data_IF_183530520276
#
_entry.id   IF_183530520276
#
_cell.length_a   1.000
_cell.length_b   1.000
_cell.length_c   1.000
_cell.angle_alpha   90.00
_cell.angle_beta   90.00
_cell.angle_gamma   90.00
#
_symmetry.space_group_name_H-M   'P 1'
#
loop_
_entity.id
_entity.type
_entity.pdbx_description
1 polymer ?
#
# COMPACT_ATOMS: atom_id res chain seq x y z
N UNK A 1 15.40 18.65 28.12
CA UNK A 1 14.46 19.72 26.99
C UNK A 1 14.70 19.01 25.48
N UNK A 2 12.97 18.65 25.16
CA UNK A 2 13.00 18.85 24.04
C UNK A 2 13.29 19.63 23.31
N UNK A 3 14.04 19.23 22.23
CA UNK A 3 14.34 20.51 21.32
C UNK A 3 12.97 20.93 20.13
N UNK A 4 12.53 22.16 20.58
CA UNK A 4 11.19 22.38 19.76
C UNK A 4 11.84 21.90 17.90
N UNK A 5 10.56 21.15 17.37
CA UNK A 5 10.35 20.57 16.08
C UNK A 5 10.59 21.61 15.08
N UNK A 6 11.13 22.20 13.72
CA UNK A 6 11.08 23.18 13.46
C UNK A 6 9.79 23.67 12.43
N UNK A 7 10.06 24.80 12.06
CA UNK A 7 8.34 25.02 11.57
C UNK A 7 8.71 24.26 9.82
N UNK A 8 9.95 24.45 9.30
CA UNK A 8 10.55 23.82 8.27
C UNK A 8 9.84 22.52 8.05
N UNK A 9 9.98 21.61 9.32
CA UNK A 9 9.75 20.16 9.54
C UNK A 9 8.06 20.19 9.19
N UNK A 10 7.84 21.04 10.26
CA UNK A 10 5.84 20.62 10.05
C UNK A 10 5.52 21.07 8.63
N UNK A 11 6.23 22.04 7.80
CA UNK A 11 6.05 22.28 6.34
C UNK A 11 6.21 21.34 5.55
N UNK A 12 7.65 20.70 5.47
CA UNK A 12 7.20 19.33 4.84
C UNK A 12 6.03 18.39 4.91
N UNK A 13 5.83 18.01 6.22
CA UNK A 13 4.89 17.04 6.77
C UNK A 13 3.56 17.42 6.19
N UNK A 14 2.91 18.77 6.01
CA UNK A 14 2.09 19.17 5.50
C UNK A 14 1.86 19.45 4.01
N UNK A 15 3.35 19.51 3.38
CA UNK A 15 3.40 19.07 2.15
C UNK A 15 3.55 17.31 1.52
N UNK A 16 4.10 16.63 2.53
CA UNK A 16 3.56 15.05 2.59
C UNK A 16 2.08 14.92 2.43
N UNK A 17 1.54 15.17 3.62
CA UNK A 17 0.04 15.21 3.63
C UNK A 17 -0.89 14.84 2.59
N UNK A 18 -0.49 16.77 1.84
CA UNK A 18 -1.12 16.88 0.98
C UNK A 18 -0.87 16.14 -0.67
N UNK A 19 0.02 15.41 -0.70
CA UNK A 19 0.50 15.14 -1.93
C UNK A 19 0.37 13.20 -1.49
N UNK A 20 0.21 13.00 -0.57
CA UNK A 20 -0.16 11.67 0.08
C UNK A 20 -1.51 11.13 -0.49
N UNK A 21 -2.16 12.31 -0.08
CA UNK A 21 -3.58 12.33 -0.26
C UNK A 21 -4.23 13.04 -1.73
N UNK A 22 -3.34 13.80 -2.59
CA UNK A 22 -4.04 14.20 -3.72
C UNK A 22 -3.49 13.58 -4.74
N UNK A 23 -2.22 12.72 -4.68
CA UNK A 23 -1.44 12.02 -5.98
C UNK A 23 -2.36 10.85 -5.59
N UNK A 24 -2.94 10.00 -5.52
CA UNK A 24 -3.93 8.67 -5.65
C UNK A 24 -5.63 9.30 -6.50
N UNK A 25 -5.91 10.69 -5.49
CA UNK A 25 -7.11 11.35 -6.21
C UNK A 25 -6.60 11.82 -7.59
N UNK A 26 -5.28 12.31 -7.99
CA UNK A 26 -5.21 12.85 -9.44
C UNK A 26 -4.56 11.69 -10.14
N UNK A 27 -4.58 10.63 -9.79
CA UNK A 27 -3.98 9.52 -10.60
C UNK A 27 -5.17 8.97 -11.26
N UNK A 28 -6.77 8.82 -10.28
CA UNK A 28 -7.38 8.22 -10.65
C UNK A 28 -7.98 9.06 -11.39
N UNK A 29 -8.31 10.55 -11.91
CA UNK A 29 -9.08 11.73 -12.51
C UNK A 29 -8.42 11.47 -13.66
N UNK A 30 -6.99 11.40 -13.46
CA UNK A 30 -6.29 11.45 -15.03
C UNK A 30 -6.95 10.18 -15.31
N UNK A 31 -6.88 9.11 -15.01
CA UNK A 31 -6.88 7.55 -15.66
C UNK A 31 -8.44 7.55 -15.71
N UNK A 32 -9.35 8.42 -15.33
CA UNK A 32 -11.07 8.44 -16.11
C UNK A 32 -11.01 9.18 -17.13
N UNK A 33 -10.45 10.93 -16.51
CA UNK A 33 -11.11 11.42 -17.78
C UNK A 33 -9.72 11.55 -19.16
N UNK A 34 -8.53 11.16 -19.07
CA UNK A 34 -7.53 11.20 -20.34
C UNK A 34 -7.74 9.83 -20.73
N UNK A 35 -6.89 8.89 -19.91
CA UNK A 35 -6.83 7.49 -20.54
C UNK A 35 -7.92 6.08 -20.53
N UNK A 36 -9.38 6.77 -19.79
CA UNK A 36 -10.21 6.03 -20.23
C UNK A 36 -11.50 6.56 -20.06
N UNK A 37 -11.76 7.33 -20.81
CA UNK A 37 -13.49 7.82 -20.62
C UNK A 37 -14.44 7.26 -20.42
N UNK A 38 -15.16 7.31 -19.30
CA UNK A 38 -16.04 6.15 -19.36
C UNK A 38 -15.80 4.92 -18.18
N UNK A 39 -14.42 5.20 -17.67
CA UNK A 39 -13.99 4.28 -16.25
C UNK A 39 -15.18 4.59 -15.16
N UNK A 40 -15.92 3.49 -14.83
CA UNK A 40 -16.60 3.56 -13.53
C UNK A 40 -15.50 3.31 -12.58
N UNK A 41 -16.09 4.66 -11.27
CA UNK A 41 -15.57 4.90 -10.01
C UNK A 41 -15.63 3.62 -8.63
N UNK A 42 -16.41 2.87 -8.67
CA UNK A 42 -16.66 1.80 -8.22
C UNK A 42 -16.05 0.90 -7.85
N UNK A 43 -15.35 0.17 -9.12
CA UNK A 43 -13.82 -0.67 -8.85
C UNK A 43 -13.15 0.08 -7.75
N UNK A 44 -12.67 1.42 -7.86
CA UNK A 44 -11.95 1.97 -6.74
C UNK A 44 -12.38 2.31 -5.60
N UNK A 45 -13.07 2.57 -5.47
CA UNK A 45 -14.11 2.00 -3.71
C UNK A 45 -14.22 0.99 -3.51
N UNK A 46 -14.25 -0.23 -4.07
CA UNK A 46 -14.05 -1.63 -3.69
C UNK A 46 -12.62 -1.76 -3.42
N UNK A 47 -11.63 -1.08 -4.63
CA UNK A 47 -10.43 -1.72 -4.18
C UNK A 47 -9.58 -1.10 -2.65
N UNK A 48 -10.62 0.18 -2.68
CA UNK A 48 -9.99 1.22 -1.17
C UNK A 48 -10.48 0.44 -0.14
N UNK A 49 -11.84 0.21 -0.32
CA UNK A 49 -12.41 -1.20 0.70
C UNK A 49 -11.89 -2.63 1.36
N UNK A 50 -11.60 -2.84 0.27
CA UNK A 50 -10.71 -4.27 0.34
C UNK A 50 -9.46 -4.30 0.84
N UNK A 51 -8.58 -3.54 0.26
CA UNK A 51 -7.17 -2.70 1.32
C UNK A 51 -7.92 -3.13 2.81
N UNK A 52 -8.42 -1.93 3.29
CA UNK A 52 -8.93 -1.41 4.60
C UNK A 52 -9.22 -2.79 5.75
N UNK A 53 -9.89 -3.47 4.73
CA UNK A 53 -11.11 -4.99 5.53
C UNK A 53 -9.62 -5.84 5.29
N UNK A 54 -9.34 -6.19 4.45
CA UNK A 54 -8.11 -7.40 4.59
C UNK A 54 -6.71 -7.06 4.58
N UNK A 55 -6.01 -5.83 4.32
CA UNK A 55 -4.79 -5.25 5.01
C UNK A 55 -4.77 -5.36 6.57
N UNK A 56 -6.09 -3.85 6.48
CA UNK A 56 -5.72 -3.09 7.90
C UNK A 56 -6.34 -4.15 9.04
N UNK A 57 -7.19 -4.96 8.91
CA UNK A 57 -8.29 -5.41 10.03
C UNK A 57 -7.68 -6.56 9.50
N UNK A 58 -8.16 -7.88 8.65
CA UNK A 58 -8.10 -9.37 8.86
C UNK A 58 -6.25 -9.81 8.93
N UNK A 59 -5.96 -8.96 8.84
CA UNK A 59 -4.44 -9.26 8.43
C UNK A 59 -3.76 -9.18 9.78
N UNK A 60 -4.10 -8.17 10.21
CA UNK A 60 -4.19 -7.37 11.75
C UNK A 60 -4.06 -8.35 13.08
N UNK A 61 -4.79 -9.52 12.85
CA UNK A 61 -5.06 -10.85 13.40
C UNK A 61 -4.22 -11.50 13.46
N UNK A 62 -3.56 -12.31 12.58
CA UNK A 62 -2.23 -12.86 12.33
C UNK A 62 -0.85 -12.06 12.92
N UNK A 63 -1.16 -10.63 12.39
CA UNK A 63 0.08 -9.71 13.03
C UNK A 63 0.12 -9.80 14.13
N UNK A 64 -0.93 -9.56 15.14
CA UNK A 64 -0.69 -9.77 16.67
C UNK A 64 0.01 -10.81 17.14
N UNK A 65 -0.37 -12.04 16.55
CA UNK A 65 -0.04 -13.25 17.18
C UNK A 65 1.90 -13.54 16.59
N UNK A 66 2.02 -13.43 15.41
CA UNK A 66 3.52 -13.36 15.23
C UNK A 66 4.31 -11.87 15.70
N UNK A 67 3.98 -10.56 15.71
CA UNK A 67 4.96 -9.88 15.51
C UNK A 67 4.58 -9.12 17.06
N UNK A 68 3.44 -9.27 17.97
CA UNK A 68 3.10 -8.64 19.17
C UNK A 68 4.03 -8.68 20.19
N UNK A 69 5.51 -9.73 20.06
CA UNK A 69 5.78 -9.60 21.38
C UNK A 69 5.61 -10.33 22.90
N UNK A 70 4.22 -10.83 22.33
CA UNK A 70 3.85 -11.78 23.85
C UNK A 70 4.10 -13.00 24.04
N UNK A 71 4.26 -13.83 22.72
CA UNK A 71 4.45 -14.82 23.04
C UNK A 71 5.78 -15.96 22.32
N UNK A 72 6.47 -16.50 23.03
CA UNK A 72 7.60 -17.58 22.56
C UNK A 72 7.46 -17.26 20.48
N UNK A 73 5.89 -17.77 20.49
CA UNK A 73 6.29 -17.96 18.57
C UNK A 73 6.52 -16.12 18.27
N UNK A 74 6.00 -14.80 18.99
CA UNK A 74 6.85 -13.79 18.33
C UNK A 74 7.67 -13.49 18.49
N UNK A 75 8.19 -13.56 19.77
CA UNK A 75 9.73 -13.44 20.29
C UNK A 75 10.93 -14.15 19.28
N UNK A 76 10.68 -15.30 18.93
CA UNK A 76 11.33 -15.97 17.97
C UNK A 76 11.39 -15.45 16.72
N UNK A 77 10.26 -14.92 16.07
CA UNK A 77 10.11 -14.01 14.81
C UNK A 77 10.29 -13.04 14.95
N UNK A 78 10.32 -12.29 15.70
CA UNK A 78 10.97 -10.81 16.44
C UNK A 78 12.48 -10.98 16.32
N UNK A 79 13.14 -11.98 16.71
CA UNK A 79 14.61 -12.56 17.04
C UNK A 79 15.53 -12.98 15.79
N UNK A 80 14.54 -13.22 14.63
CA UNK A 80 15.11 -13.93 13.20
C UNK A 80 14.27 -13.00 12.15
N UNK A 81 15.42 -12.81 11.35
CA UNK A 81 15.26 -11.61 10.30
C UNK A 81 14.66 -12.30 9.24
N UNK A 82 14.62 -13.38 8.72
CA UNK A 82 14.56 -14.66 7.91
C UNK A 82 12.63 -14.88 8.30
N UNK A 83 12.73 -14.90 9.48
CA UNK A 83 11.25 -15.55 9.65
C UNK A 83 10.29 -14.28 9.76
N UNK A 84 11.03 -12.96 10.72
CA UNK A 84 10.36 -11.91 10.51
C UNK A 84 9.83 -11.24 8.50
N UNK A 85 10.46 -11.51 7.89
CA UNK A 85 10.63 -11.42 6.90
C UNK A 85 9.61 -12.20 6.12
N UNK A 86 9.94 -13.59 6.02
CA UNK A 86 9.41 -14.67 5.30
C UNK A 86 7.72 -14.32 5.87
N UNK A 87 7.41 -14.59 7.27
CA UNK A 87 5.81 -14.17 7.84
C UNK A 87 5.24 -13.30 7.21
N UNK A 88 6.02 -11.75 7.43
CA UNK A 88 5.42 -10.93 7.09
C UNK A 88 4.64 -10.22 5.61
N UNK A 89 6.18 -10.70 4.79
CA UNK A 89 5.50 -10.57 3.00
C UNK A 89 4.37 -11.43 2.83
N UNK A 90 4.20 -12.79 3.46
CA UNK A 90 3.32 -14.08 2.94
C UNK A 90 2.22 -13.72 3.44
N UNK A 91 2.16 -13.02 4.96
CA UNK A 91 0.81 -12.46 5.49
C UNK A 91 0.07 -11.44 4.24
N UNK A 92 0.74 -10.29 4.37
CA UNK A 92 0.64 -8.98 2.87
C UNK A 92 -0.03 -9.75 2.00
N UNK A 93 1.01 -11.09 1.45
CA UNK A 93 0.65 -10.74 -0.18
C UNK A 93 -0.62 -12.10 -0.21
N UNK A 94 -0.58 -13.25 1.05
CA UNK A 94 -1.94 -13.66 0.95
C UNK A 94 -3.30 -12.97 1.56
N UNK A 95 -3.44 -11.80 2.56
CA UNK A 95 -4.20 -11.60 3.14
C UNK A 95 -4.91 -10.30 1.78
N UNK A 96 -3.97 -9.64 1.09
CA UNK A 96 -4.58 -8.21 0.24
C UNK A 96 -4.67 -9.76 -1.49
N UNK A 97 -3.77 -10.57 -1.65
CA UNK A 97 -4.36 -11.00 -3.28
C UNK A 97 -5.71 -12.03 -3.07
N UNK A 98 -5.76 -12.54 -2.22
CA UNK A 98 -6.63 -12.96 -1.70
C UNK A 98 -8.15 -12.42 -1.23
N UNK A 99 -8.15 -11.44 -0.63
CA UNK A 99 -9.28 -10.01 -0.71
C UNK A 99 -9.50 -9.47 -2.14
N UNK A 100 -8.65 -9.08 -2.62
CA UNK A 100 -8.54 -9.06 -4.54
C UNK A 100 -9.59 -9.82 -5.21
N UNK A 101 -8.67 -11.22 -5.32
CA UNK A 101 -9.37 -12.27 -5.89
C UNK A 101 -11.34 -12.08 -5.34
N UNK A 102 -11.38 -12.01 -4.09
CA UNK A 102 -12.80 -12.32 -3.43
C UNK A 102 -13.64 -11.11 -4.20
N UNK A 103 -12.79 -9.94 -3.84
CA UNK A 103 -13.39 -8.54 -4.72
C UNK A 103 -13.78 -8.80 -5.65
N UNK A 104 -13.23 -8.95 -7.02
CA UNK A 104 -13.40 -9.50 -8.30
C UNK A 104 -14.81 -10.56 -8.40
N UNK A 105 -14.16 -11.49 -7.55
CA UNK A 105 -14.84 -12.85 -8.02
C UNK A 105 -16.80 -12.66 -7.90
N UNK A 106 -16.98 -11.75 -6.40
CA UNK A 106 -18.06 -11.65 -5.61
C UNK A 106 -18.49 -10.39 -5.58
N UNK A 107 -18.20 -9.14 -5.54
CA UNK A 107 -18.52 -7.61 -5.46
C UNK A 107 -18.49 -7.31 -7.26
N UNK A 108 -17.46 -7.55 -7.43
CA UNK A 108 -17.07 -6.99 -8.82
C UNK A 108 -17.56 -8.01 -9.87
N UNK A 109 -18.07 -8.95 -9.84
CA UNK A 109 -18.81 -9.65 -10.81
C UNK A 109 -19.34 -9.09 -12.16
N UNK A 110 -19.83 -7.82 -12.24
CA UNK A 110 -20.53 -7.17 -13.22
C UNK A 110 -19.75 -6.45 -14.04
N UNK A 111 -18.38 -6.31 -13.38
CA UNK A 111 -17.19 -5.43 -14.01
C UNK A 111 -16.42 -6.65 -14.73
N UNK A 112 -16.65 -6.81 -16.25
CA UNK A 112 -15.46 -7.55 -16.58
C UNK A 112 -15.07 -6.75 -17.62
N UNK A 113 -14.53 -5.47 -17.89
CA UNK A 113 -13.53 -4.43 -18.87
C UNK A 113 -12.36 -5.22 -17.84
N UNK A 114 -11.16 -5.04 -18.55
CA UNK A 114 -9.69 -5.10 -18.26
C UNK A 114 -9.55 -3.64 -17.45
N UNK A 115 -10.18 -2.91 -17.75
CA UNK A 115 -9.75 -1.30 -17.31
C UNK A 115 -10.16 -1.48 -15.97
N UNK A 116 -11.40 -2.84 -15.28
CA UNK A 116 -11.90 -2.19 -14.19
C UNK A 116 -10.77 -2.68 -13.29
N UNK A 117 -10.30 -3.82 -13.47
CA UNK A 117 -9.01 -3.81 -13.24
C UNK A 117 -7.59 -2.78 -12.26
N UNK A 118 -8.02 -2.19 -13.44
CA UNK A 118 -6.99 -0.81 -13.29
C UNK A 118 -7.42 0.19 -12.57
N UNK A 119 -8.82 0.07 -12.71
CA UNK A 119 -9.43 1.61 -12.06
C UNK A 119 -9.52 0.78 -10.22
N UNK A 120 -9.79 -0.28 -10.08
CA UNK A 120 -9.43 -1.16 -9.02
C UNK A 120 -7.95 -1.21 -8.18
N UNK A 121 -6.60 -1.28 -8.87
CA UNK A 121 -5.90 -1.42 -8.78
C UNK A 121 -5.11 0.29 -7.89
N UNK A 122 -5.84 1.11 -8.89
CA UNK A 122 -5.38 2.58 -8.47
C UNK A 122 -6.11 2.82 -6.90
N UNK A 123 -7.44 2.24 -7.04
CA UNK A 123 -8.16 2.70 -5.38
C UNK A 123 -7.39 1.76 -4.38
N UNK A 124 -7.09 0.48 -4.91
CA UNK A 124 -6.56 -0.19 -3.58
C UNK A 124 -5.02 0.21 -3.33
N UNK A 125 -3.88 0.63 -4.16
CA UNK A 125 -2.96 1.22 -4.28
C UNK A 125 -2.91 3.12 -3.74
N UNK A 126 -4.18 3.53 -4.13
CA UNK A 126 -4.39 4.37 -3.21
C UNK A 126 -4.71 5.32 -2.04
N UNK A 127 -5.47 4.33 -1.44
CA UNK A 127 -6.13 3.96 -0.11
C UNK A 127 -4.84 3.59 1.06
N UNK A 128 -3.81 2.86 0.52
CA UNK A 128 -2.45 2.83 0.87
C UNK A 128 -1.80 3.75 0.92
N UNK A 129 -1.08 4.56 -0.19
CA UNK A 129 -1.05 5.63 -0.26
C UNK A 129 -1.54 6.87 0.68
N UNK A 130 -2.78 6.43 0.65
CA UNK A 130 -3.30 8.04 1.73
C UNK A 130 -3.00 7.44 2.99
N UNK A 131 -3.20 6.12 3.52
CA UNK A 131 -2.64 6.00 4.91
C UNK A 131 -1.00 5.42 5.46
N UNK A 132 -0.39 5.59 4.31
CA UNK A 132 1.41 5.18 4.87
C UNK A 132 1.57 7.04 4.46
N UNK A 133 1.32 7.46 3.91
CA UNK A 133 2.06 8.82 3.51
C UNK A 133 1.34 9.78 3.51
N UNK A 134 0.07 9.94 3.49
CA UNK A 134 -0.98 11.06 3.96
C UNK A 134 -0.83 11.00 5.48
N UNK A 135 -1.37 10.26 6.13
CA UNK A 135 -1.87 9.93 7.30
C UNK A 135 -0.58 10.13 8.43
N UNK A 136 -0.16 9.27 8.40
CA UNK A 136 1.71 9.23 8.86
C UNK A 136 2.08 10.26 8.65
N UNK A 137 1.89 11.57 7.48
CA UNK A 137 2.35 13.08 7.67
C UNK A 137 1.73 13.83 8.98
N UNK A 138 0.42 13.63 8.55
CA UNK A 138 -0.66 14.03 9.60
C UNK A 138 -0.58 13.89 10.96
N UNK A 139 -0.03 12.95 11.50
CA UNK A 139 0.66 12.40 12.62
C UNK A 139 1.64 12.93 12.88
N UNK A 140 2.74 13.22 12.00
CA UNK A 140 3.73 13.70 12.49
C UNK A 140 3.87 15.08 13.10
N UNK A 141 2.82 16.28 12.08
CA UNK A 141 2.36 17.32 12.62
C UNK A 141 1.92 17.32 13.75
N UNK A 142 0.68 16.36 14.23
CA UNK A 142 0.38 16.23 15.28
C UNK A 142 1.35 16.31 16.38
N UNK A 143 2.30 15.19 16.66
CA UNK A 143 3.70 15.14 17.26
C UNK A 143 4.37 16.32 17.50
N UNK A 144 4.18 17.04 16.37
CA UNK A 144 5.13 18.54 16.58
C UNK A 144 4.52 19.54 17.20
N UNK A 145 3.30 19.44 16.67
CA UNK A 145 2.39 20.32 17.73
C UNK A 145 2.60 20.16 19.63
N UNK A 146 2.52 18.69 19.92
CA UNK A 146 2.52 18.42 21.21
C UNK A 146 3.74 18.45 21.99
N UNK A 147 4.68 18.31 21.05
CA UNK A 147 6.36 18.63 21.34
C UNK A 147 6.80 20.63 21.77
N UNK A 148 5.83 21.05 20.72
CA UNK A 148 6.34 22.82 20.70
C UNK A 148 5.57 23.34 21.55
N UNK A 149 4.12 22.81 22.38
CA UNK A 149 3.47 23.14 23.26
C UNK A 149 3.84 22.48 24.82
N UNK A 150 5.08 21.88 24.86
CA UNK A 150 5.67 21.51 26.05
C UNK A 150 4.11 20.68 26.49
N UNK A 151 3.31 19.83 25.92
CA UNK A 151 2.37 18.74 26.19
C UNK A 151 2.75 17.75 25.94
N UNK A 152 4.20 16.88 25.84
CA UNK A 152 4.19 15.71 25.18
C UNK A 152 4.46 14.89 26.56
N UNK A 153 4.26 15.37 27.39
CA UNK A 153 4.58 15.17 29.06
C UNK A 153 3.21 13.97 28.65
N UNK A 154 1.73 14.28 28.33
CA UNK A 154 0.48 13.74 28.12
C UNK A 154 0.10 12.76 27.83
N UNK A 155 1.67 12.53 26.54
CA UNK A 155 1.54 10.96 26.24
C UNK A 155 2.97 9.93 26.72
N UNK A 156 3.89 10.75 27.51
CA UNK A 156 5.05 9.99 27.59
C UNK A 156 4.69 9.76 29.42
N UNK A 157 3.68 10.47 29.74
CA UNK A 157 3.43 10.14 31.22
C UNK A 157 3.00 8.56 31.36
N UNK A 158 3.99 7.86 32.26
CA UNK A 158 3.55 6.69 32.51
C UNK A 158 4.57 5.45 32.14
N UNK A 159 5.04 6.28 31.16
CA UNK A 159 5.53 4.92 29.85
C UNK A 159 6.88 5.00 30.52
N UNK A 160 7.82 3.58 30.45
CA UNK A 160 8.91 3.24 30.39
C UNK A 160 9.72 2.02 29.78
N UNK A 161 10.67 2.51 29.83
CA UNK A 161 11.41 1.15 28.70
C UNK A 161 11.33 1.26 27.60
N UNK A 162 11.16 0.10 27.01
CA UNK A 162 10.71 0.14 25.22
C UNK A 162 9.91 0.64 25.05
N UNK A 163 8.15 1.60 26.01
CA UNK A 163 7.41 1.61 25.40
C UNK A 163 8.09 3.37 24.96
N UNK A 164 8.66 3.77 26.12
CA UNK A 164 9.20 5.41 26.11
C UNK A 164 10.31 5.69 24.78
N UNK A 165 10.75 4.61 24.68
CA UNK A 165 12.38 4.56 23.99
C UNK A 165 11.74 4.28 22.33
N UNK A 166 10.57 3.67 22.19
CA UNK A 166 9.79 4.08 21.19
C UNK A 166 9.35 4.87 20.62
N UNK A 167 8.32 6.01 21.91
CA UNK A 167 7.94 6.93 21.29
C UNK A 167 8.80 7.93 20.92
N UNK A 168 10.12 8.12 21.67
CA UNK A 168 11.03 8.99 21.70
C UNK A 168 11.49 8.90 20.10
N UNK A 169 11.93 8.01 19.78
CA UNK A 169 12.93 7.32 18.34
C UNK A 169 11.74 7.85 17.25
N UNK A 170 10.54 8.08 17.77
CA UNK A 170 8.90 8.32 16.60
C UNK A 170 9.24 9.80 16.87
N UNK A 171 9.51 10.72 17.78
CA UNK A 171 9.67 12.29 18.04
C UNK A 171 10.78 12.49 17.29
N UNK A 172 11.83 11.88 17.38
CA UNK A 172 13.35 11.76 16.59
C UNK A 172 13.16 11.67 15.10
N UNK A 173 12.46 10.60 14.97
CA UNK A 173 12.03 10.69 13.33
C UNK A 173 11.49 11.60 12.94
N UNK A 174 10.32 12.18 13.71
CA UNK A 174 9.43 13.39 12.89
C UNK A 174 10.57 14.73 13.20
N UNK A 175 11.26 14.84 13.84
CA UNK A 175 12.00 16.04 14.14
C UNK A 175 13.24 15.82 12.97
N UNK A 176 13.44 14.98 12.48
CA UNK A 176 14.44 15.12 10.84
C UNK A 176 13.76 14.93 10.07
N UNK A 177 12.54 14.63 10.10
CA UNK A 177 11.39 15.01 8.58
C UNK A 177 11.96 16.09 7.64
N UNK A 178 12.74 15.83 6.27
CA UNK A 178 12.66 16.85 5.21
C UNK A 178 11.94 16.62 4.46
N UNK A 179 12.70 17.35 3.01
CA UNK A 179 12.34 17.14 1.82
C UNK A 179 12.99 15.83 1.09
N UNK A 180 14.32 15.44 1.74
CA UNK A 180 14.25 13.94 0.86
C UNK A 180 13.67 12.93 1.27
N UNK A 181 13.11 12.60 2.90
CA UNK A 181 11.80 11.72 3.08
C UNK A 181 10.84 11.96 2.27
N UNK A 182 10.10 13.60 2.58
CA UNK A 182 8.81 13.38 0.93
C UNK A 182 9.16 13.10 -0.17
N UNK A 183 10.12 13.15 -1.07
CA UNK A 183 10.49 12.32 -2.34
C UNK A 183 10.51 11.22 -2.19
N UNK A 184 11.55 10.73 -1.25
CA UNK A 184 11.50 8.51 -1.42
C UNK A 184 10.17 7.91 -0.60
N UNK A 185 9.18 9.12 0.55
CA UNK A 185 7.99 8.49 0.28
C UNK A 185 7.21 8.64 -0.59
N UNK A 186 7.41 9.57 -1.25
CA UNK A 186 5.99 9.70 -2.97
C UNK A 186 6.60 8.80 -3.79
N UNK A 187 8.04 8.70 -3.72
CA UNK A 187 8.46 7.66 -5.22
C UNK A 187 8.30 6.41 -4.39
N UNK A 188 8.17 5.96 -3.21
CA UNK A 188 7.80 4.26 -2.62
C UNK A 188 6.69 4.72 -3.46
N UNK A 189 5.35 5.58 -2.72
CA UNK A 189 4.18 5.67 -2.73
C UNK A 189 4.10 5.20 -4.47
N UNK A 190 4.37 6.01 -5.59
CA UNK A 190 4.22 5.69 -6.86
C UNK A 190 4.46 4.01 -7.35
N UNK A 191 6.16 3.90 -6.76
CA UNK A 191 5.79 1.97 -7.10
C UNK A 191 5.15 1.37 -6.34
N UNK A 192 4.42 1.45 -5.38
CA UNK A 192 3.63 0.64 -4.64
C UNK A 192 2.45 0.76 -5.16
N UNK A 193 1.43 2.18 -5.82
CA UNK A 193 0.70 2.13 -6.54
C UNK A 193 0.96 1.55 -7.88
N UNK A 194 2.02 1.73 -8.74
CA UNK A 194 1.77 0.63 -9.84
C UNK A 194 2.18 -0.87 -9.54
N UNK A 195 2.43 -1.01 -8.53
CA UNK A 195 2.68 -2.72 -8.25
C UNK A 195 1.18 -3.10 -7.67
N UNK A 196 0.63 -2.24 -7.19
CA UNK A 196 -0.89 -2.74 -6.76
C UNK A 196 -1.48 -2.48 -7.92
N UNK A 197 -1.97 -1.70 -9.09
CA UNK A 197 -2.21 -1.39 -10.59
C UNK A 197 -1.71 -2.89 -11.51
N UNK A 198 -0.61 -3.62 -11.49
CA UNK A 198 -0.09 -4.55 -12.13
C UNK A 198 -0.83 -6.25 -10.87
N UNK A 199 -0.97 -6.23 -9.74
CA UNK A 199 -1.00 -7.13 -9.90
C UNK A 199 -2.75 -7.59 -9.55
N UNK A 200 -3.75 -6.15 -9.24
CA UNK A 200 -5.18 -6.15 -9.76
C UNK A 200 -5.24 -6.72 -11.31
N UNK A 201 -4.49 -6.60 -12.26
CA UNK A 201 -4.49 -7.48 -13.51
C UNK A 201 -4.43 -8.45 -13.58
N UNK A 202 -3.47 -9.15 -12.98
CA UNK A 202 -3.32 -10.22 -12.99
C UNK A 202 -4.07 -11.34 -12.20
N UNK A 203 -4.43 -10.66 -10.79
CA UNK A 203 -5.42 -11.42 -10.19
C UNK A 203 -7.26 -11.72 -11.19
N UNK A 204 -7.61 -10.03 -11.33
CA UNK A 204 -8.56 -9.84 -12.26
C UNK A 204 -7.98 -11.20 -13.58
N UNK A 205 -7.14 -11.57 -14.14
CA UNK A 205 -7.38 -12.81 -15.11
C UNK A 205 -6.92 -13.68 -14.75
N UNK A 206 -6.49 -14.22 -13.01
CA UNK A 206 -7.30 -15.05 -12.21
C UNK A 206 -8.62 -15.55 -12.25
N UNK A 207 -9.22 -14.72 -12.14
CA UNK A 207 -10.89 -14.98 -12.34
C UNK A 207 -11.67 -14.78 -12.91
N UNK A 208 -11.30 -14.42 -14.17
CA UNK A 208 -11.78 -14.15 -15.65
C UNK A 208 -11.35 -15.53 -16.16
N UNK A 209 -10.29 -16.34 -16.32
CA UNK A 209 -9.74 -17.46 -16.86
C UNK A 209 -10.24 -18.66 -15.66
N UNK A 210 -10.65 -18.59 -14.74
CA UNK A 210 -10.76 -19.30 -13.70
C UNK A 210 -9.74 -20.33 -13.32
N UNK A 211 -8.31 -19.27 -13.50
CA UNK A 211 -7.33 -20.08 -13.44
C UNK A 211 -6.48 -19.60 -12.14
N UNK A 212 -6.64 -20.74 -11.16
CA UNK A 212 -6.05 -20.33 -9.92
C UNK A 212 -4.33 -20.12 -9.94
N UNK A 213 -3.71 -20.89 -10.96
CA UNK A 213 -2.15 -20.24 -10.96
C UNK A 213 -1.95 -18.84 -10.93
N UNK A 214 -3.05 -17.86 -11.72
CA UNK A 214 -2.37 -16.37 -11.45
C UNK A 214 -2.75 -16.16 -10.00
N UNK A 215 -3.74 -16.43 -9.71
CA UNK A 215 -3.10 -16.05 -7.87
C UNK A 215 -2.23 -16.69 -7.45
N UNK A 216 -1.94 -17.83 -7.13
CA UNK A 216 -1.07 -17.95 -6.36
C UNK A 216 0.50 -17.13 -6.91
N UNK A 217 0.61 -16.78 -7.83
CA UNK A 217 1.95 -16.36 -8.74
C UNK A 217 1.55 -14.78 -7.99
N UNK A 218 0.42 -14.15 -8.17
CA UNK A 218 0.36 -12.54 -7.73
C UNK A 218 0.64 -12.83 -6.32
N UNK A 219 0.71 -13.30 -4.98
CA UNK A 219 0.52 -13.87 -3.89
C UNK A 219 2.17 -14.20 -3.47
N UNK A 220 3.12 -14.78 -4.38
CA UNK A 220 4.33 -14.66 -4.58
C UNK A 220 5.13 -13.30 -4.93
N UNK A 221 4.68 -12.94 -6.09
CA UNK A 221 4.90 -11.20 -6.19
C UNK A 221 4.36 -10.27 -5.39
N UNK A 222 3.71 -10.56 -4.92
CA UNK A 222 3.58 -9.14 -3.83
C UNK A 222 4.81 -9.46 -2.81
N UNK A 223 4.53 -10.79 -1.84
CA UNK A 223 5.76 -11.14 -0.87
C UNK A 223 6.97 -10.87 -1.65
N UNK A 224 7.65 -11.23 -2.35
CA UNK A 224 9.18 -10.82 -3.33
C UNK A 224 9.28 -9.16 -3.42
N UNK A 225 7.79 -8.65 -3.23
CA UNK A 225 8.03 -7.28 -3.49
C UNK A 225 8.48 -6.78 -2.34
N UNK A 226 7.57 -7.20 -1.03
CA UNK A 226 7.87 -6.84 0.08
C UNK A 226 9.24 -6.87 1.23
N UNK A 227 10.34 -8.17 0.56
CA UNK A 227 11.31 -8.22 1.13
C UNK A 227 12.64 -7.48 1.19
N UNK A 228 12.55 -6.39 0.23
CA UNK A 228 13.89 -5.76 0.59
C UNK A 228 13.18 -4.60 1.97
N UNK A 229 11.88 -4.05 1.68
CA UNK A 229 11.58 -3.38 3.07
C UNK A 229 11.57 -3.89 4.09
N UNK A 230 10.63 -5.64 4.62
CA UNK A 230 11.03 -6.22 5.40
C UNK A 230 12.73 -6.67 6.07
N UNK A 231 13.51 -6.57 4.88
CA UNK A 231 14.86 -6.83 5.36
C UNK A 231 15.64 -5.40 5.86
N UNK A 232 15.04 -4.23 5.35
CA UNK A 232 15.51 -3.11 5.66
C UNK A 232 14.97 -2.86 7.61
N UNK A 233 13.91 -3.07 7.91
CA UNK A 233 12.87 -3.10 8.64
C UNK A 233 13.69 -3.96 9.87
N UNK A 234 14.32 -5.00 9.40
CA UNK A 234 15.35 -6.30 10.54
C UNK A 234 16.71 -5.59 10.23
N UNK A 235 17.25 -4.77 10.00
CA UNK A 235 18.39 -4.02 9.93
C UNK A 235 19.50 -5.03 9.15
N UNK A 236 18.84 -5.92 8.19
CA UNK A 236 19.92 -6.15 7.07
C UNK A 236 20.26 -5.54 5.92
N UNK A 237 19.06 -4.85 5.24
CA UNK A 237 19.43 -3.97 4.67
C UNK A 237 19.80 -2.67 5.44
N UNK A 238 20.68 -1.69 5.10
CA UNK A 238 20.80 -0.28 5.67
C UNK A 238 20.84 0.80 4.72
N UNK A 239 20.66 0.75 3.68
CA UNK A 239 20.61 1.92 2.59
C UNK A 239 19.17 1.93 2.03
N UNK A 240 18.58 2.66 2.44
CA UNK A 240 17.32 3.05 1.68
C UNK A 240 17.47 3.38 0.44
N UNK A 241 18.42 3.78 -0.32
CA UNK A 241 18.51 3.72 -1.64
C UNK A 241 18.86 2.48 -2.68
N UNK A 242 19.25 1.49 -1.84
CA UNK A 242 19.27 0.09 -2.54
C UNK A 242 17.75 -0.67 -2.10
N UNK A 243 17.19 -0.43 -1.11
CA UNK A 243 15.84 -0.60 -1.40
C UNK A 243 15.08 -0.15 -2.45
N UNK A 244 14.52 1.12 -2.47
CA UNK A 244 14.25 2.00 -3.57
C UNK A 244 14.89 1.36 -5.31
N UNK A 245 15.81 0.93 -5.23
CA UNK A 245 16.12 0.28 -6.49
C UNK A 245 15.46 -0.70 -6.44
N UNK A 246 15.37 -2.01 -5.44
CA UNK A 246 15.17 -3.42 -5.48
C UNK A 246 13.68 -3.03 -5.66
N UNK A 247 12.93 -2.18 -5.30
CA UNK A 247 11.44 -2.32 -4.91
C UNK A 247 10.90 -1.74 -6.79
N UNK A 248 11.74 -0.88 -7.31
CA UNK A 248 11.85 -0.09 -8.73
C UNK A 248 11.79 -1.39 -9.95
N UNK A 249 13.09 -2.05 -9.62
CA UNK A 249 12.97 -3.26 -9.76
C UNK A 249 12.01 -4.58 -10.29
N UNK A 250 11.65 -4.79 -9.00
CA UNK A 250 10.75 -5.84 -8.78
C UNK A 250 9.37 -5.37 -9.47
N UNK A 251 8.87 -3.60 -9.56
CA UNK A 251 7.61 -3.53 -9.84
C UNK A 251 7.88 -3.13 -11.49
N UNK A 252 8.90 -2.91 -11.89
CA UNK A 252 8.89 -2.62 -13.62
C UNK A 252 8.94 -4.36 -13.76
N UNK A 253 9.32 -5.26 -13.75
CA UNK A 253 9.21 -6.36 -14.03
C UNK A 253 7.97 -7.12 -13.81
N UNK A 254 6.85 -6.55 -12.79
CA UNK A 254 6.10 -7.09 -12.14
C UNK A 254 4.95 -6.64 -13.74
N UNK A 255 5.18 -4.99 -13.87
CA UNK A 255 4.34 -4.48 -14.45
C UNK A 255 4.36 -4.26 -16.22
N UNK A 256 5.51 -4.98 -16.59
CA UNK A 256 6.18 -5.46 -17.66
C UNK A 256 5.00 -6.88 -18.15
N UNK A 257 5.44 -7.82 -16.96
CA UNK A 257 4.40 -8.71 -16.72
C UNK A 257 2.57 -8.30 -16.99
N UNK A 258 2.18 -7.81 -16.15
CA UNK A 258 0.71 -7.36 -16.12
C UNK A 258 0.12 -6.53 -17.38
N UNK A 259 1.05 -6.16 -18.22
CA UNK A 259 0.98 -5.13 -19.32
C UNK A 259 0.81 -6.31 -20.43
N UNK A 260 1.96 -6.99 -20.46
CA UNK A 260 1.45 -8.58 -21.08
C UNK A 260 0.18 -9.14 -20.96
N UNK A 261 -0.27 -8.78 -19.58
CA UNK A 261 -1.45 -9.86 -19.37
C UNK A 261 -2.88 -8.97 -19.77
N UNK A 262 -2.66 -8.05 -19.20
CA UNK A 262 -3.85 -7.00 -19.66
C UNK A 262 -3.93 -6.57 -21.55
N UNK A 263 -2.72 -6.97 -22.04
CA UNK A 263 -3.09 -6.97 -23.42
C UNK A 263 -3.63 -8.25 -23.93
N UNK A 264 -3.48 -9.20 -23.07
CA UNK A 264 -3.86 -10.62 -23.54
C UNK A 264 -5.64 -10.73 -23.15
N UNK A 265 -6.23 -10.13 -22.28
CA UNK A 265 -7.58 -10.17 -21.55
C UNK A 265 -8.92 -9.31 -22.82
N UNK A 266 -9.17 -10.08 -23.49
CA UNK A 266 -9.94 -9.72 -24.60
C UNK A 266 -11.20 -8.82 -23.64
N UNK A 267 -11.70 -7.80 -24.61
CA UNK A 267 -12.73 -7.06 -24.08
C UNK A 267 -14.07 -7.44 -24.60
N UNK A 268 -15.13 -7.41 -23.50
CA UNK A 268 -16.64 -8.40 -24.16
C UNK A 268 -17.10 -7.55 -25.35
N UNK A 269 -17.26 -8.06 -26.28
CA UNK A 269 -17.82 -7.51 -27.48
C UNK A 269 -19.05 -6.39 -27.05
N UNK A 270 -18.83 -5.14 -27.85
CA UNK A 270 -19.95 -4.17 -27.34
C UNK A 270 -20.99 -4.70 -28.30
N UNK A 271 -21.78 -5.57 -27.34
CA UNK A 271 -23.64 -5.38 -28.30
C UNK A 271 -23.53 -4.08 -28.93
N UNK A 272 -23.83 -4.54 -30.19
CA UNK A 272 -23.80 -3.42 -31.31
C UNK A 272 -25.67 -3.16 -30.91
N UNK A 273 -25.99 -2.13 -30.58
CA UNK A 273 -27.43 -2.09 -29.91
C UNK A 273 -27.91 -1.41 -31.51
N UNK A 274 -27.10 -1.97 -32.64
CA UNK A 274 -28.26 -2.32 -34.07
C UNK A 274 -29.21 -2.75 -34.63
N UNK A 275 -29.87 -3.73 -33.85
CA UNK A 275 -30.94 -4.52 -34.27
C UNK A 275 -32.36 -4.08 -33.73
N UNK A 276 -32.58 -3.25 -32.98
CA UNK A 276 -33.94 -2.90 -32.68
C UNK A 276 -34.46 -1.21 -33.52
N UNK A 277 -34.20 -0.99 -34.64
CA UNK A 277 -34.77 -0.61 -35.56
C UNK A 277 -35.55 -0.67 -36.61
N UNK A 278 -35.27 -1.85 -37.06
CA UNK A 278 -36.08 -2.51 -37.86
C UNK A 278 -36.82 -3.36 -37.86
N UNK A 279 -37.92 -2.93 -37.30
CA UNK A 279 -39.32 -3.51 -37.26
C UNK A 279 -40.54 -3.23 -36.97
#
# INVERSE_FOLDING_TARGET
>A
MSTMISLQTILWSALAAAAGIGLPVLVLLVWKFKFCRGAKLFPAVVGAVTFVVFAQVLEGVPKAIFFGGGTGVSQYVLAHAWAYTLIGCLLAGVFEEVGRYLAFRFLLKRYTNRRDAVTYGIGHGGIEAILVLGLTAINNIAIAQLVNSGSIETITNGLTGVQLDQVQAQIAAVASFGAANLLLGLAERAIAMTLHISLSVVVFRAVRQRKAGYLGLAVVLHALFDVPAALFQCGVLHSTWLVEALLLVLCLGCAAYAKKQYCALQEPERQTLSDNEES
#
